data_IF_768037743770
#
_entry.id   IF_768037743770
#
_cell.length_a   1.000
_cell.length_b   1.000
_cell.length_c   1.000
_cell.angle_alpha   90.00
_cell.angle_beta   90.00
_cell.angle_gamma   90.00
#
_symmetry.space_group_name_H-M   'P 1'
#
loop_
_entity.id
_entity.type
_entity.pdbx_description
1 polymer ?
#
# COMPACT_ATOMS: atom_id res chain seq x y z
N UNK A 1 17.43 8.85 14.92
CA UNK A 1 15.85 9.63 14.55
C UNK A 1 15.29 8.03 14.24
N UNK A 2 14.24 7.77 14.99
CA UNK A 2 13.57 6.73 15.01
C UNK A 2 12.57 6.79 13.87
N UNK A 3 12.23 5.89 12.67
CA UNK A 3 11.58 5.46 11.67
C UNK A 3 10.89 4.49 11.69
N UNK A 4 9.64 4.74 11.53
CA UNK A 4 8.46 3.01 11.84
C UNK A 4 8.23 3.58 10.27
N UNK A 5 8.28 2.34 9.35
CA UNK A 5 7.96 1.80 7.96
C UNK A 5 6.82 0.78 8.57
N UNK A 6 5.86 1.17 7.78
CA UNK A 6 4.67 0.28 7.53
C UNK A 6 4.26 -0.01 5.71
N UNK A 7 4.31 -1.76 5.90
CA UNK A 7 3.45 -1.91 4.60
C UNK A 7 1.62 -1.66 4.75
N UNK A 8 0.72 -2.09 4.30
CA UNK A 8 -0.45 -1.31 4.13
C UNK A 8 -1.42 -3.04 4.13
N UNK A 9 -1.71 -3.22 3.12
CA UNK A 9 -2.20 -4.48 2.71
C UNK A 9 -1.64 -5.74 3.79
N UNK A 10 -2.52 -6.71 4.32
CA UNK A 10 -2.52 -7.62 5.16
C UNK A 10 -1.42 -6.92 6.46
N UNK A 11 -0.62 -5.73 6.36
CA UNK A 11 0.02 -5.20 7.16
C UNK A 11 -0.76 -4.95 8.40
N UNK A 12 -0.99 -3.70 7.94
CA UNK A 12 -2.20 -2.60 8.87
C UNK A 12 -3.70 -2.48 8.55
N UNK A 13 -4.00 -3.16 7.07
CA UNK A 13 -5.01 -3.86 7.08
C UNK A 13 -5.26 -5.59 7.22
N UNK A 14 -6.25 -5.73 7.36
CA UNK A 14 -6.70 -7.58 7.04
C UNK A 14 -7.36 -7.85 5.58
N UNK A 15 -7.15 -7.08 4.89
CA UNK A 15 -7.29 -7.24 3.62
C UNK A 15 -6.48 -6.42 2.71
N UNK A 16 -6.22 -6.69 1.15
CA UNK A 16 -6.07 -6.44 0.37
C UNK A 16 -6.81 -4.82 -0.12
N UNK A 17 -6.40 -3.88 -0.34
CA UNK A 17 -7.09 -2.55 -0.58
C UNK A 17 -7.42 -2.32 -1.91
N UNK A 18 -6.39 -2.83 -2.79
CA UNK A 18 -6.29 -2.65 -4.37
C UNK A 18 -7.59 -3.76 -4.43
N UNK A 19 -7.38 -4.50 -4.57
CA UNK A 19 -8.52 -5.52 -4.85
C UNK A 19 -9.75 -5.43 -4.12
N UNK A 20 -9.91 -4.77 -3.20
CA UNK A 20 -11.25 -4.91 -2.21
C UNK A 20 -11.81 -3.45 -2.90
N UNK A 21 -11.16 -2.31 -3.21
CA UNK A 21 -11.35 -0.98 -4.11
C UNK A 21 -12.17 -1.90 -6.04
N UNK A 22 -10.91 -2.69 -5.96
CA UNK A 22 -11.75 -3.77 -7.54
C UNK A 22 -12.85 -4.06 -7.74
N UNK A 23 -13.66 -4.80 -6.63
CA UNK A 23 -14.35 -5.48 -6.13
C UNK A 23 -15.71 -3.91 -6.00
N UNK A 24 -15.20 -3.74 -5.07
CA UNK A 24 -16.37 -2.01 -5.19
C UNK A 24 -17.01 -1.75 -6.16
N UNK A 25 -15.86 -1.57 -7.19
CA UNK A 25 -16.01 -0.59 -8.54
C UNK A 25 -17.07 -1.71 -9.59
N UNK A 26 -16.88 -2.75 -9.18
CA UNK A 26 -18.14 -3.71 -9.54
C UNK A 26 -19.65 -3.67 -8.96
N UNK A 27 -19.66 -3.71 -7.97
CA UNK A 27 -20.86 -3.55 -6.94
C UNK A 27 -21.51 -2.15 -7.29
N UNK A 28 -20.71 -1.00 -7.56
CA UNK A 28 -21.32 0.35 -8.04
C UNK A 28 -21.61 0.36 -9.84
N UNK A 29 -21.33 -0.33 -10.12
CA UNK A 29 -21.46 -1.13 -11.49
C UNK A 29 -20.40 -0.11 -12.53
N UNK A 30 -19.27 -0.08 -12.70
CA UNK A 30 -18.50 0.60 -12.91
C UNK A 30 -17.50 -0.41 -13.57
N UNK A 31 -17.76 -1.76 -13.33
CA UNK A 31 -16.86 -2.48 -14.11
C UNK A 31 -17.85 -3.61 -13.93
N UNK A 32 -17.30 -4.53 -15.02
CA UNK A 32 -18.24 -5.94 -15.39
C UNK A 32 -17.53 -6.80 -13.99
N UNK A 33 -18.72 -7.76 -12.77
CA UNK A 33 -17.61 -8.86 -12.16
C UNK A 33 -16.90 -10.04 -13.30
N UNK A 34 -17.57 -10.46 -14.19
CA UNK A 34 -16.53 -11.96 -14.36
C UNK A 34 -15.62 -11.38 -15.27
N UNK A 35 -15.42 -9.92 -15.65
CA UNK A 35 -14.38 -9.50 -16.90
C UNK A 35 -13.05 -8.94 -15.22
N UNK A 36 -13.84 -8.14 -14.48
CA UNK A 36 -12.61 -7.88 -13.39
C UNK A 36 -12.21 -9.29 -12.78
N UNK A 37 -12.73 -10.51 -12.54
CA UNK A 37 -12.60 -11.30 -11.56
C UNK A 37 -11.29 -12.21 -12.63
N UNK A 38 -11.80 -12.00 -13.54
CA UNK A 38 -10.84 -12.89 -14.45
C UNK A 38 -9.16 -12.58 -14.85
N UNK A 39 -9.78 -11.00 -14.79
CA UNK A 39 -8.17 -10.33 -15.15
C UNK A 39 -7.65 -10.39 -13.91
N UNK A 40 -8.36 -10.13 -12.99
CA UNK A 40 -7.78 -9.87 -11.24
C UNK A 40 -6.94 -11.29 -11.30
N UNK A 41 -7.46 -12.52 -11.37
CA UNK A 41 -6.83 -13.90 -11.42
C UNK A 41 -5.83 -14.11 -11.52
N UNK A 42 -5.44 -13.57 -13.04
CA UNK A 42 -4.38 -13.84 -14.17
C UNK A 42 -3.56 -12.80 -13.36
N UNK A 43 -3.84 -11.62 -13.41
CA UNK A 43 -2.53 -10.70 -12.13
C UNK A 43 -2.46 -11.37 -10.99
N UNK A 44 -3.14 -11.67 -10.65
CA UNK A 44 -2.81 -12.57 -8.99
C UNK A 44 -2.04 -13.96 -9.13
N UNK A 45 -1.85 -14.29 -10.43
CA UNK A 45 -1.15 -15.73 -10.63
C UNK A 45 0.22 -15.19 -11.00
N UNK A 46 0.52 -13.85 -11.80
CA UNK A 46 1.45 -13.59 -12.33
C UNK A 46 2.59 -12.68 -10.70
N UNK A 47 1.43 -12.47 -10.08
CA UNK A 47 2.32 -11.64 -8.64
C UNK A 47 2.67 -13.56 -7.61
N UNK A 48 2.01 -13.95 -7.56
CA UNK A 48 2.56 -15.49 -6.65
C UNK A 48 3.88 -15.81 -7.70
N UNK A 49 3.50 -15.86 -9.13
CA UNK A 49 4.94 -16.50 -9.54
C UNK A 49 5.85 -15.28 -9.62
N UNK A 50 6.08 -14.29 -9.32
CA UNK A 50 6.89 -13.05 -9.56
C UNK A 50 6.97 -12.35 -10.69
N UNK A 51 6.20 -12.54 -11.41
CA UNK A 51 5.95 -12.26 -13.13
C UNK A 51 5.42 -11.01 -12.97
N UNK A 52 4.75 -10.54 -12.10
CA UNK A 52 4.00 -9.05 -12.24
C UNK A 52 4.38 -8.47 -13.26
N UNK A 53 3.92 -7.69 -14.08
CA UNK A 53 4.44 -6.12 -14.46
C UNK A 53 3.23 -5.17 -13.97
N UNK A 54 3.92 -4.44 -13.02
CA UNK A 54 3.19 -3.51 -12.14
C UNK A 54 2.73 -2.32 -12.95
N UNK A 55 3.35 -1.97 -14.51
CA UNK A 55 2.46 -1.41 -15.10
C UNK A 55 1.42 -1.52 -15.68
N UNK A 56 1.40 -2.94 -16.19
CA UNK A 56 0.09 -3.32 -16.70
C UNK A 56 -1.00 -3.52 -15.36
N UNK A 57 -0.47 -3.99 -14.53
CA UNK A 57 -1.62 -3.93 -13.51
C UNK A 57 -2.40 -2.65 -12.79
N UNK A 58 -1.22 -1.91 -12.94
CA UNK A 58 -1.69 -0.47 -12.24
C UNK A 58 -2.30 0.12 -13.53
N UNK A 59 -2.26 -0.25 -14.95
CA UNK A 59 -3.11 0.42 -16.14
C UNK A 59 -4.41 -0.36 -15.73
N UNK A 60 -4.68 -1.97 -15.18
CA UNK A 60 -5.90 -2.41 -15.39
C UNK A 60 -6.65 -2.02 -13.54
N UNK A 61 -5.96 -1.67 -12.71
CA UNK A 61 -6.59 -1.37 -11.23
C UNK A 61 -7.06 0.29 -11.47
N UNK A 62 -6.75 1.09 -12.18
CA UNK A 62 -6.87 2.56 -11.99
C UNK A 62 -8.08 2.59 -13.64
N UNK A 63 -8.37 1.50 -14.42
CA UNK A 63 -9.09 1.69 -15.28
C UNK A 63 -10.85 2.27 -15.54
N UNK A 64 -11.28 1.90 -14.31
CA UNK A 64 -12.66 2.25 -13.38
C UNK A 64 -12.67 3.77 -13.37
N UNK A 65 -11.22 4.39 -12.42
CA UNK A 65 -10.86 5.67 -12.04
C UNK A 65 -10.90 6.27 -13.38
N UNK A 66 -10.12 5.97 -13.96
CA UNK A 66 -9.93 6.73 -15.69
C UNK A 66 -11.14 7.16 -16.52
N UNK A 67 -11.92 5.99 -16.68
CA UNK A 67 -13.44 6.33 -17.38
C UNK A 67 -14.38 7.07 -16.61
N UNK A 68 -13.80 7.57 -15.33
CA UNK A 68 -14.96 8.67 -14.68
C UNK A 68 -14.18 9.68 -14.52
N UNK A 69 -15.17 10.95 -14.18
CA UNK A 69 -14.24 12.41 -13.84
C UNK A 69 -13.94 12.51 -12.42
N UNK A 70 -13.04 13.34 -11.95
CA UNK A 70 -12.65 13.71 -10.45
C UNK A 70 -13.71 13.44 -9.48
N UNK A 71 -14.53 14.72 -9.96
CA UNK A 71 -15.60 14.28 -8.54
C UNK A 71 -16.37 13.55 -8.72
N UNK A 72 -16.96 12.28 -9.97
CA UNK A 72 -17.27 10.86 -9.64
C UNK A 72 -16.27 10.05 -8.88
N UNK A 73 -15.43 10.11 -8.98
CA UNK A 73 -13.80 9.08 -8.87
C UNK A 73 -14.00 9.47 -7.17
N UNK A 74 -13.62 10.59 -6.81
CA UNK A 74 -13.65 10.83 -5.07
C UNK A 74 -14.94 11.00 -4.58
N UNK A 75 -15.70 10.90 -5.08
CA UNK A 75 -17.49 10.26 -4.21
C UNK A 75 -16.92 8.78 -4.22
N UNK A 76 -17.08 8.10 -5.11
CA UNK A 76 -17.06 6.70 -4.82
C UNK A 76 -16.07 6.28 -4.22
N UNK A 77 -15.01 6.90 -4.15
CA UNK A 77 -13.60 6.47 -2.62
C UNK A 77 -14.22 7.19 -1.33
N UNK A 78 -14.92 7.91 -1.62
CA UNK A 78 -15.24 8.34 -0.13
C UNK A 78 -16.19 7.15 0.41
N UNK A 79 -17.54 6.57 -0.32
CA UNK A 79 -18.12 5.57 -0.04
C UNK A 79 -17.02 3.99 0.15
N UNK A 80 -16.62 4.28 -0.72
CA UNK A 80 -15.52 3.01 -0.58
C UNK A 80 -14.67 2.94 0.84
N UNK A 81 -14.43 4.22 1.38
CA UNK A 81 -14.13 4.47 2.97
C UNK A 81 -14.76 4.05 3.70
N UNK A 82 -15.95 4.62 3.51
CA UNK A 82 -17.09 4.68 4.19
C UNK A 82 -17.40 3.12 4.67
N UNK A 83 -17.80 1.99 3.40
CA UNK A 83 -18.33 1.15 3.37
C UNK A 83 -17.51 -0.16 3.39
N UNK A 84 -16.48 -0.44 2.96
CA UNK A 84 -15.05 -1.28 3.05
C UNK A 84 -14.02 -0.83 3.93
N UNK A 85 -13.13 -0.11 3.88
CA UNK A 85 -11.97 0.55 4.51
C UNK A 85 -12.45 0.43 6.29
N UNK A 86 -13.23 1.57 6.56
CA UNK A 86 -13.10 2.25 8.09
C UNK A 86 -13.45 0.52 9.00
N UNK A 87 -14.80 0.04 8.31
CA UNK A 87 -15.08 -1.56 8.86
C UNK A 87 -14.08 -2.08 8.68
N UNK A 88 -12.83 -2.81 8.28
CA UNK A 88 -11.59 -3.41 8.02
C UNK A 88 -10.70 -3.05 8.83
N UNK A 89 -10.45 -1.24 9.11
CA UNK A 89 -9.55 -0.81 10.14
C UNK A 89 -9.81 -1.47 11.42
N UNK A 90 -8.25 -2.28 12.18
CA UNK A 90 -8.57 -3.04 13.58
C UNK A 90 -7.90 -2.13 14.35
N UNK A 91 -8.29 -1.95 15.76
CA UNK A 91 -8.34 -1.31 16.84
C UNK A 91 -6.37 -1.87 16.92
N UNK A 92 -6.19 -2.49 17.04
CA UNK A 92 -4.99 -3.37 17.28
C UNK A 92 -3.61 -2.88 16.07
N UNK A 93 -4.35 -2.82 14.98
CA UNK A 93 -3.77 -1.85 14.42
C UNK A 93 -3.28 -0.21 14.37
N UNK A 94 -4.05 0.41 14.48
CA UNK A 94 -3.93 2.04 15.03
C UNK A 94 -3.42 1.91 16.24
N UNK A 95 -3.44 1.04 16.91
CA UNK A 95 -2.67 0.77 18.99
C UNK A 95 -1.22 1.39 17.94
N UNK A 96 -0.82 -0.13 17.53
CA UNK A 96 0.35 -0.07 16.44
C UNK A 96 1.01 1.32 15.59
N UNK A 97 0.31 1.88 14.99
CA UNK A 97 0.82 2.98 14.58
C UNK A 97 1.17 3.98 15.76
N UNK A 98 -0.09 4.48 16.45
CA UNK A 98 -0.02 5.06 17.65
C UNK A 98 0.96 4.92 18.44
N UNK A 99 1.27 3.45 18.92
CA UNK A 99 2.25 3.41 19.73
C UNK A 99 3.99 4.41 19.54
N UNK A 100 4.42 4.08 17.86
CA UNK A 100 5.21 5.29 17.00
C UNK A 100 4.93 6.27 16.91
N UNK A 101 3.83 6.74 17.06
CA UNK A 101 3.70 8.15 16.86
C UNK A 101 4.04 9.00 18.42
N UNK A 102 3.41 8.30 19.41
CA UNK A 102 3.52 8.55 20.89
C UNK A 102 4.82 8.87 21.18
N UNK A 103 5.33 7.71 20.83
CA UNK A 103 7.33 7.43 21.09
C UNK A 103 7.98 8.60 20.59
N UNK A 104 7.73 9.07 19.60
CA UNK A 104 7.90 10.99 18.70
C UNK A 104 8.78 10.01 17.61
N UNK A 105 8.09 8.65 16.73
CA UNK A 105 9.26 8.31 15.92
C UNK A 105 8.18 9.16 14.62
N UNK A 106 9.31 9.25 13.53
CA UNK A 106 8.57 9.30 11.97
C UNK A 106 7.90 8.04 11.71
N UNK A 107 6.58 8.10 11.69
CA UNK A 107 5.92 7.20 10.85
C UNK A 107 5.38 7.59 9.27
N UNK A 108 5.83 6.29 8.53
CA UNK A 108 5.91 6.20 7.07
C UNK A 108 5.11 4.76 6.43
N UNK A 109 4.00 4.88 5.88
CA UNK A 109 3.13 4.25 5.39
C UNK A 109 3.92 4.15 3.51
N UNK A 110 4.58 2.68 3.42
CA UNK A 110 5.48 2.37 1.79
C UNK A 110 4.68 1.29 1.56
N UNK A 111 3.82 1.34 0.89
CA UNK A 111 2.87 -0.12 -0.53
C UNK A 111 3.03 -0.14 -1.81
N UNK A 112 3.08 -1.16 -2.20
CA UNK A 112 2.77 -0.90 -3.55
C UNK A 112 1.42 -1.09 -4.50
N UNK A 113 0.14 -0.07 -3.06
CA UNK A 113 -0.82 0.22 -4.03
C UNK A 113 -0.87 1.32 -4.19
N UNK A 114 -1.46 2.01 -5.66
CA UNK A 114 -1.28 2.94 -6.00
C UNK A 114 -1.83 4.05 -4.79
N UNK A 115 -1.57 5.17 -5.31
CA UNK A 115 -1.56 6.66 -4.15
C UNK A 115 -3.58 6.87 -4.18
N UNK A 116 -3.89 6.68 -5.13
CA UNK A 116 -5.35 7.06 -5.59
C UNK A 116 -6.17 6.42 -4.36
N UNK A 117 -5.95 5.04 -4.17
CA UNK A 117 -6.72 3.80 -3.17
C UNK A 117 -6.15 4.09 -1.73
N UNK A 118 -5.02 4.59 -1.58
CA UNK A 118 -3.68 4.50 -0.60
C UNK A 118 -3.88 5.54 0.03
N UNK A 119 -4.36 6.95 0.01
CA UNK A 119 -3.92 8.00 0.66
C UNK A 119 -5.00 8.53 1.66
N UNK A 120 -6.14 8.10 0.97
CA UNK A 120 -7.37 8.17 2.63
C UNK A 120 -6.69 7.40 3.49
N UNK A 121 -6.56 5.85 2.96
CA UNK A 121 -6.51 5.10 4.21
C UNK A 121 -5.01 5.59 5.02
N UNK A 122 -4.07 5.66 4.52
CA UNK A 122 -3.27 6.75 5.44
C UNK A 122 -3.67 7.68 6.03
N UNK A 123 -4.27 8.60 5.88
CA UNK A 123 -5.05 9.82 6.96
C UNK A 123 -6.09 8.90 7.97
N UNK A 124 -6.74 8.08 7.41
CA UNK A 124 -7.13 7.10 8.50
C UNK A 124 -6.54 6.38 9.71
N UNK A 125 -5.25 6.20 9.32
CA UNK A 125 -4.37 4.97 10.16
C UNK A 125 -4.15 6.89 10.69
N UNK A 126 -3.34 8.37 10.51
CA UNK A 126 -3.31 8.99 11.10
C UNK A 126 -2.29 9.49 10.62
N UNK A 127 -1.82 8.70 9.69
CA UNK A 127 -0.36 8.89 8.89
C UNK A 127 -0.37 10.38 8.15
N UNK A 128 0.50 10.58 7.97
CA UNK A 128 0.84 12.00 7.18
C UNK A 128 1.65 11.76 5.57
N UNK A 129 2.69 10.96 6.21
CA UNK A 129 3.62 10.47 5.09
C UNK A 129 3.55 9.12 4.86
N UNK A 130 3.55 8.93 3.04
CA UNK A 130 2.93 8.30 2.54
C UNK A 130 3.67 7.76 1.29
N UNK A 131 4.47 6.78 0.98
CA UNK A 131 4.94 6.03 0.09
C UNK A 131 4.07 5.21 -1.12
N UNK A 132 3.26 5.10 -1.97
CA UNK A 132 2.34 4.58 -2.62
C UNK A 132 3.03 4.61 -4.56
N UNK A 133 2.72 3.16 -5.15
CA UNK A 133 2.86 3.84 -6.45
C UNK A 133 2.10 5.20 -7.11
N UNK A 134 2.76 6.08 -7.71
CA UNK A 134 2.56 7.41 -7.80
C UNK A 134 1.54 7.21 -9.68
N UNK A 135 1.08 8.02 -9.97
CA UNK A 135 0.12 7.81 -10.86
C UNK A 135 0.22 9.08 -11.60
N UNK A 136 0.73 8.84 -12.63
CA UNK A 136 0.94 10.05 -13.78
C UNK A 136 -0.03 10.19 -14.25
N UNK A 137 0.26 12.15 -14.55
CA UNK A 137 -1.36 13.27 -14.55
C UNK A 137 -1.39 13.64 -15.69
N UNK A 138 -2.25 13.62 -16.68
CA UNK A 138 -2.61 14.35 -17.66
C UNK A 138 -2.97 16.01 -17.46
N UNK A 139 -2.02 16.59 -17.69
CA UNK A 139 -1.79 18.51 -17.29
C UNK A 139 -2.85 19.05 -18.72
N UNK A 140 -3.42 18.10 -19.68
CA UNK A 140 -4.67 18.63 -20.03
C UNK A 140 -5.94 18.86 -19.01
N UNK A 141 -6.07 18.48 -18.42
CA UNK A 141 -7.54 18.12 -17.55
C UNK A 141 -7.37 18.80 -16.59
N UNK A 142 -6.46 20.87 -16.47
CA UNK A 142 -6.84 21.06 -15.50
C UNK A 142 -7.79 22.25 -15.44
N UNK A 143 -9.36 21.91 -15.58
CA UNK A 143 -10.10 22.70 -15.93
C UNK A 143 -11.10 23.22 -14.43
N UNK A 144 -10.62 23.05 -13.76
CA UNK A 144 -10.74 24.10 -12.08
C UNK A 144 -9.31 24.31 -11.30
N UNK A 145 -7.90 24.17 -11.62
CA UNK A 145 -6.98 24.58 -11.19
C UNK A 145 -6.12 23.76 -10.49
N UNK A 146 -6.73 22.03 -10.91
CA UNK A 146 -6.34 21.01 -10.24
C UNK A 146 -5.02 20.44 -11.34
N UNK A 147 -4.47 19.53 -10.62
CA UNK A 147 -3.21 19.14 -11.06
C UNK A 147 -2.98 18.03 -12.39
N UNK A 148 -4.56 18.26 -12.72
CA UNK A 148 -5.07 16.89 -13.96
C UNK A 148 -5.06 15.68 -13.54
N UNK A 149 -5.58 15.20 -14.60
CA UNK A 149 -6.54 13.48 -14.22
C UNK A 149 -5.09 12.58 -14.48
N UNK A 150 -5.63 11.36 -13.10
CA UNK A 150 -4.84 9.92 -13.75
C UNK A 150 -4.45 9.48 -14.95
N UNK A 151 -3.54 9.30 -15.66
CA UNK A 151 -3.40 8.40 -17.15
C UNK A 151 -3.53 7.09 -17.17
N UNK A 152 -2.86 6.51 -15.82
CA UNK A 152 -2.74 5.21 -15.91
C UNK A 152 -1.39 4.80 -15.85
N UNK A 153 -0.42 5.42 -16.38
CA UNK A 153 0.64 4.85 -16.39
C UNK A 153 1.37 5.70 -14.67
N UNK A 154 2.43 4.49 -14.14
CA UNK A 154 3.09 5.44 -13.54
C UNK A 154 3.92 6.58 -13.34
N UNK A 155 4.08 7.43 -12.34
CA UNK A 155 5.18 8.39 -12.12
C UNK A 155 6.30 7.89 -11.78
N UNK A 156 7.84 7.92 -12.06
CA UNK A 156 8.79 7.59 -11.40
C UNK A 156 8.98 6.45 -10.95
N UNK A 157 9.56 5.84 -9.89
CA UNK A 157 9.88 4.61 -9.31
C UNK A 157 9.04 4.16 -8.68
N UNK A 158 8.20 2.80 -9.25
CA UNK A 158 7.01 2.08 -8.20
C UNK A 158 7.46 1.60 -6.93
N UNK A 159 6.65 1.84 -6.26
CA UNK A 159 7.17 1.19 -4.36
C UNK A 159 6.54 -0.53 -4.25
N UNK A 160 7.49 -1.04 -5.02
CA UNK A 160 6.92 -2.45 -5.00
C UNK A 160 8.62 -3.07 -5.04
N UNK A 161 8.73 -4.10 -4.33
CA UNK A 161 9.87 -4.79 -3.74
C UNK A 161 11.25 -4.01 -3.48
N UNK A 162 12.13 -3.90 -4.85
CA UNK A 162 13.14 -3.08 -4.39
C UNK A 162 13.21 -1.86 -4.66
N UNK A 163 11.94 -0.93 -5.38
CA UNK A 163 11.45 -0.39 -5.57
C UNK A 163 11.17 0.33 -3.93
N UNK A 164 10.80 -0.16 -3.02
CA UNK A 164 10.65 0.04 -1.87
C UNK A 164 11.70 0.72 -0.88
N UNK A 165 12.97 0.09 -1.28
CA UNK A 165 14.34 0.40 -0.74
C UNK A 165 14.59 1.55 -1.61
N UNK A 166 14.58 1.85 -2.63
CA UNK A 166 14.41 3.15 -3.73
C UNK A 166 13.58 4.54 -3.36
N UNK A 167 12.84 4.24 -3.20
CA UNK A 167 11.51 5.11 -2.50
C UNK A 167 11.77 5.47 -0.91
N UNK A 168 12.04 4.48 -0.29
CA UNK A 168 12.64 5.34 1.20
C UNK A 168 13.47 6.36 1.09
N UNK A 169 14.88 5.71 0.56
CA UNK A 169 15.97 6.13 0.16
C UNK A 169 16.28 7.52 -0.39
N UNK A 170 15.64 8.05 -1.29
CA UNK A 170 14.87 8.93 -2.50
C UNK A 170 14.19 9.94 -0.84
N UNK A 171 13.08 9.75 0.11
CA UNK A 171 12.60 10.08 0.86
C UNK A 171 13.33 10.76 2.07
N UNK A 172 14.39 9.75 2.44
CA UNK A 172 15.20 9.98 3.41
C UNK A 172 16.33 11.61 2.59
N UNK A 173 17.15 11.36 1.90
CA UNK A 173 17.80 12.14 0.72
C UNK A 173 16.94 13.12 0.75
N UNK A 174 15.48 13.54 0.20
CA UNK A 174 15.02 15.29 0.66
C UNK A 174 15.10 15.42 1.34
N UNK A 175 15.04 14.66 3.07
CA UNK A 175 15.17 15.28 3.92
C UNK A 175 16.62 15.40 4.79
N UNK A 176 17.72 15.26 3.83
CA UNK A 176 18.92 15.41 3.97
C UNK A 176 19.69 14.38 5.02
N UNK A 177 18.91 13.37 4.84
CA UNK A 177 19.59 11.84 5.80
C UNK A 177 19.52 10.74 4.63
N UNK A 178 20.34 9.86 5.58
CA UNK A 178 20.84 8.41 4.65
C UNK A 178 20.20 7.50 5.89
N UNK A 179 20.49 6.35 5.56
CA UNK A 179 19.95 5.21 6.13
C UNK A 179 20.74 4.57 7.71
N UNK A 180 21.81 5.35 7.55
CA UNK A 180 22.77 5.20 9.14
C UNK A 180 22.27 6.73 9.93
N UNK A 181 21.59 7.23 9.72
CA UNK A 181 20.90 8.73 10.05
C UNK A 181 19.59 8.27 11.16
N UNK A 182 19.19 6.99 10.62
CA UNK A 182 18.08 6.47 10.95
C UNK A 182 18.14 5.17 12.08
N UNK A 183 17.16 5.19 13.34
CA UNK A 183 17.22 3.92 13.86
C UNK A 183 15.48 3.38 12.92
N UNK A 184 15.51 2.40 11.98
CA UNK A 184 14.72 1.89 11.52
C UNK A 184 13.91 0.67 11.69
N UNK A 185 12.60 0.34 11.63
CA UNK A 185 12.00 -0.34 11.84
C UNK A 185 10.57 -0.61 10.68
N UNK A 186 10.55 -2.09 10.15
CA UNK A 186 9.60 -2.00 9.19
C UNK A 186 8.41 -3.34 9.19
N UNK A 187 7.38 -2.95 9.65
CA UNK A 187 6.63 -4.24 9.75
C UNK A 187 6.27 -4.31 7.97
N UNK A 188 5.98 -5.59 7.89
CA UNK A 188 5.11 -6.50 6.56
C UNK A 188 4.57 -7.64 6.72
N UNK A 189 3.78 -8.07 6.09
CA UNK A 189 3.11 -9.91 5.84
C UNK A 189 3.98 -10.42 4.50
N UNK A 190 4.64 -9.52 4.10
CA UNK A 190 5.01 -10.15 2.65
C UNK A 190 6.49 -10.58 1.92
N UNK A 191 7.00 -11.61 1.99
CA UNK A 191 8.05 -12.19 1.31
C UNK A 191 8.79 -11.03 0.29
N UNK A 192 7.94 -10.24 -0.74
CA UNK A 192 7.99 -9.15 -1.64
C UNK A 192 8.74 -8.51 -1.46
N UNK A 193 8.64 -7.94 0.35
CA UNK A 193 9.29 -6.76 0.25
C UNK A 193 10.61 -7.26 1.53
N UNK A 194 11.24 -8.17 1.14
CA UNK A 194 12.11 -8.75 1.93
C UNK A 194 13.60 -8.08 1.40
N UNK A 195 13.63 -7.11 0.41
CA UNK A 195 14.86 -6.23 0.30
C UNK A 195 14.90 -5.08 1.41
N UNK A 196 13.53 -4.79 1.51
CA UNK A 196 13.83 -3.66 2.59
C UNK A 196 13.54 -4.38 3.88
N UNK A 197 13.20 -5.31 4.31
CA UNK A 197 13.28 -5.74 5.37
C UNK A 197 14.75 -6.29 6.17
N UNK A 198 15.92 -6.65 5.28
CA UNK A 198 17.21 -6.85 5.27
C UNK A 198 17.96 -5.09 5.12
N UNK A 199 17.01 -4.32 4.87
CA UNK A 199 17.84 -3.03 4.66
C UNK A 199 17.76 -2.12 5.76
N UNK A 200 16.64 -2.35 6.50
CA UNK A 200 16.00 -1.80 8.01
C UNK A 200 17.08 -2.37 9.22
N UNK A 201 16.78 -1.47 10.05
CA UNK A 201 17.72 -2.30 11.87
C UNK A 201 16.85 -3.15 11.97
N UNK A 202 15.21 -2.61 12.08
CA UNK A 202 14.42 -3.69 12.90
C UNK A 202 13.47 -4.56 12.07
N UNK A 203 13.46 -5.46 11.21
CA UNK A 203 12.64 -6.04 10.30
C UNK A 203 11.00 -6.54 11.35
N UNK A 204 10.39 -6.61 11.40
CA UNK A 204 9.40 -7.19 12.06
C UNK A 204 8.18 -7.86 11.17
N UNK A 205 8.00 -8.81 10.69
CA UNK A 205 7.41 -9.88 10.03
C UNK A 205 5.74 -9.69 10.82
N UNK A 206 4.89 -9.41 10.33
CA UNK A 206 3.72 -8.54 10.93
C UNK A 206 2.52 -9.50 9.69
N UNK A 207 1.82 -10.49 10.72
CA UNK A 207 0.87 -11.89 10.02
C UNK A 207 1.72 -12.47 8.55
N UNK A 208 2.66 -12.51 8.65
CA UNK A 208 3.53 -12.84 7.68
C UNK A 208 2.99 -14.06 6.92
N UNK A 209 3.45 -13.78 5.36
CA UNK A 209 2.87 -15.17 4.03
C UNK A 209 3.86 -16.12 5.12
N UNK A 210 4.02 -17.60 4.53
CA UNK A 210 4.32 -18.70 4.59
C UNK A 210 5.92 -18.72 4.58
N UNK A 211 6.00 -17.95 3.60
CA UNK A 211 7.61 -18.03 3.17
C UNK A 211 8.40 -16.73 4.13
N UNK A 212 7.69 -16.04 4.07
CA UNK A 212 8.05 -14.44 5.08
C UNK A 212 8.04 -15.31 6.39
N UNK A 213 7.50 -16.04 7.08
CA UNK A 213 7.55 -16.57 8.20
C UNK A 213 8.58 -17.85 8.29
N UNK A 214 8.74 -18.41 7.73
CA UNK A 214 10.44 -19.19 7.50
C UNK A 214 11.32 -18.58 7.36
N UNK A 215 11.59 -17.61 7.00
CA UNK A 215 12.52 -16.57 6.51
C UNK A 215 13.03 -15.98 8.06
N UNK A 216 11.85 -15.15 9.04
CA UNK A 216 11.45 -14.81 10.28
C UNK A 216 12.44 -15.22 10.99
N UNK A 217 11.77 -16.66 10.90
CA UNK A 217 12.25 -17.55 11.88
C UNK A 217 13.84 -18.28 11.65
N UNK A 218 14.14 -18.24 10.59
CA UNK A 218 15.51 -19.04 10.38
C UNK A 218 16.65 -17.67 11.07
N UNK A 219 15.96 -16.40 10.52
CA UNK A 219 16.70 -14.59 10.76
C UNK A 219 16.86 -14.77 11.82
N UNK A 220 15.91 -15.34 12.87
CA UNK A 220 15.46 -14.67 14.19
C UNK A 220 14.80 -13.12 14.26
N UNK A 221 14.10 -12.70 13.60
CA UNK A 221 13.16 -11.69 13.40
C UNK A 221 12.03 -11.88 13.57
N UNK A 222 11.65 -10.39 14.33
CA UNK A 222 10.50 -10.47 15.20
C UNK A 222 9.34 -10.85 13.86
N UNK A 223 8.06 -11.74 14.51
CA UNK A 223 7.07 -11.86 14.01
C UNK A 223 5.86 -11.27 15.43
N UNK A 224 5.18 -10.68 14.33
CA UNK A 224 3.83 -10.27 15.10
C UNK A 224 2.61 -10.29 14.30
N UNK A 225 1.85 -11.41 15.08
CA UNK A 225 0.29 -11.81 14.15
C UNK A 225 -0.48 -10.96 15.15
N UNK A 226 -0.89 -10.24 14.15
CA UNK A 226 -0.97 -9.00 14.77
C UNK A 226 -2.97 -9.07 14.60
N UNK A 227 -3.55 -9.86 13.55
CA UNK A 227 -4.80 -10.08 13.31
C UNK A 227 -5.04 -11.61 13.60
N UNK A 228 -5.38 -12.13 14.82
CA UNK A 228 -5.84 -13.80 15.56
C UNK A 228 -6.41 -13.88 14.09
N UNK A 229 -5.88 -15.22 13.40
CA UNK A 229 -7.05 -16.12 12.95
C UNK A 229 -8.18 -15.95 13.35
N UNK A 230 -9.22 -15.62 13.09
CA UNK A 230 -10.20 -16.19 14.00
C UNK A 230 -10.60 -17.61 14.10
N UNK A 231 -10.43 -17.97 15.10
CA UNK A 231 -11.11 -19.16 15.38
C UNK A 231 -12.57 -19.62 15.00
N UNK A 232 -12.47 -20.01 13.88
CA UNK A 232 -13.35 -21.02 13.21
C UNK A 232 -13.98 -22.03 13.52
#
# INVERSE_FOLDING_TARGET
MNLALFDLDHTLLPIDSDYAWGVFTTTIGWTDPVDFNRRNDEFYAHYKAGTLDIHDYVRFATEAVRRRGVAEAHAAHSEFMRSVIEPAIRPEALALVRSHQLAGDMVLIVTATNEFVTRPIAQAFGVGELIAVELARDARDTAAGGSGWITGEIAGVPSAREGKVTRVSQWLQNRDLAWDDVESTFYTDSINDLSLMETVNHPVATNPDARLRAIAETRGWRILDLFPLSST
#
